data_IF_196558013415
#
_entry.id   IF_196558013415
#
_cell.length_a   1.000
_cell.length_b   1.000
_cell.length_c   1.000
_cell.angle_alpha   90.00
_cell.angle_beta   90.00
_cell.angle_gamma   90.00
#
_symmetry.space_group_name_H-M   'P 1'
#
loop_
_entity.id
_entity.type
_entity.pdbx_description
1 polymer ?
#
# COMPACT_ATOMS: atom_id res chain seq x y z
N UNK A 1 38.73 11.56 -22.70
CA UNK A 1 37.41 10.78 -22.47
C UNK A 1 37.20 10.08 -23.05
N UNK A 2 37.24 10.25 -23.99
CA UNK A 2 36.25 9.14 -25.05
C UNK A 2 37.21 7.81 -25.43
N UNK A 3 38.68 7.81 -25.08
CA UNK A 3 39.25 6.90 -25.61
C UNK A 3 38.99 5.68 -24.05
N UNK A 4 38.90 6.17 -22.97
CA UNK A 4 38.73 5.79 -21.71
C UNK A 4 37.45 4.53 -21.47
N UNK A 5 36.40 4.99 -22.53
CA UNK A 5 35.00 4.31 -22.75
C UNK A 5 35.23 3.38 -23.88
N UNK A 6 36.47 2.85 -24.18
CA UNK A 6 37.01 1.74 -25.18
C UNK A 6 37.72 0.81 -24.47
N UNK A 7 38.80 1.29 -23.33
CA UNK A 7 40.06 0.92 -22.44
C UNK A 7 39.13 -1.09 -22.21
N UNK A 8 39.98 -1.92 -22.60
CA UNK A 8 40.38 -3.31 -22.31
C UNK A 8 39.34 -3.81 -20.43
N UNK A 9 40.12 -2.95 -19.80
CA UNK A 9 39.47 -3.10 -18.40
C UNK A 9 38.23 -2.53 -18.11
N UNK A 10 37.51 -3.14 -17.41
CA UNK A 10 36.52 -2.32 -16.97
C UNK A 10 36.38 -1.44 -16.06
N UNK A 11 36.73 -1.36 -14.85
CA UNK A 11 36.98 -0.49 -13.87
C UNK A 11 37.60 0.51 -15.00
N UNK A 12 38.51 0.74 -15.58
CA UNK A 12 38.65 2.21 -16.50
C UNK A 12 37.59 2.87 -17.19
N UNK A 13 36.47 1.59 -17.82
CA UNK A 13 35.76 2.04 -18.65
C UNK A 13 34.88 2.62 -17.54
N UNK A 14 34.61 2.10 -16.27
CA UNK A 14 33.84 2.60 -15.29
C UNK A 14 33.82 3.91 -14.72
N UNK A 15 35.00 4.18 -14.18
CA UNK A 15 35.79 4.98 -13.82
C UNK A 15 35.35 6.44 -15.05
N UNK A 16 36.00 6.00 -15.89
CA UNK A 16 35.74 6.86 -16.98
C UNK A 16 34.18 7.75 -16.87
N UNK A 17 33.26 7.07 -16.92
CA UNK A 17 31.83 6.62 -16.63
C UNK A 17 31.35 8.16 -15.55
N UNK A 18 31.86 7.43 -14.40
CA UNK A 18 31.81 8.77 -13.39
C UNK A 18 32.34 9.70 -13.34
N UNK A 19 33.55 9.85 -14.05
CA UNK A 19 34.31 11.14 -13.50
C UNK A 19 33.77 11.99 -14.97
N UNK A 20 33.49 11.58 -16.24
CA UNK A 20 32.40 12.08 -17.54
C UNK A 20 30.89 12.95 -17.02
N UNK A 21 30.07 12.62 -15.93
CA UNK A 21 28.95 12.78 -15.73
C UNK A 21 29.21 13.67 -14.12
N UNK A 22 30.25 13.99 -13.80
CA UNK A 22 30.59 14.24 -12.59
C UNK A 22 29.81 16.13 -12.51
N UNK A 23 30.17 16.95 -13.72
CA UNK A 23 29.77 18.09 -13.56
C UNK A 23 28.21 17.85 -14.06
N UNK A 24 27.56 16.72 -14.44
CA UNK A 24 26.21 16.79 -15.10
C UNK A 24 26.12 17.25 -16.51
N UNK A 25 27.31 17.99 -17.09
CA UNK A 25 27.14 18.16 -18.48
C UNK A 25 27.77 17.15 -19.35
N UNK A 26 27.17 16.10 -20.37
CA UNK A 26 27.36 15.60 -21.22
C UNK A 26 27.10 15.95 -22.40
N UNK A 27 28.34 15.96 -23.45
CA UNK A 27 27.96 16.06 -24.81
C UNK A 27 27.45 15.22 -25.34
N UNK A 28 26.68 15.70 -26.67
CA UNK A 28 25.72 14.59 -27.37
C UNK A 28 26.67 13.53 -27.76
N UNK A 29 28.08 13.70 -28.05
CA UNK A 29 28.69 12.31 -28.49
C UNK A 29 29.22 11.04 -27.29
N UNK A 30 28.51 11.78 -25.88
CA UNK A 30 29.50 11.05 -24.96
C UNK A 30 27.45 10.52 -24.70
N UNK A 31 26.59 10.94 -24.60
CA UNK A 31 25.86 10.68 -24.33
C UNK A 31 25.25 9.25 -25.21
N UNK A 32 25.19 9.84 -26.47
CA UNK A 32 25.45 8.47 -27.67
C UNK A 32 26.25 7.08 -27.35
N UNK A 33 27.13 7.42 -26.60
CA UNK A 33 28.03 6.14 -26.75
C UNK A 33 28.02 5.65 -25.48
N UNK A 34 27.34 6.33 -24.41
CA UNK A 34 26.94 5.89 -22.74
C UNK A 34 25.57 5.31 -23.50
N UNK A 35 24.66 5.27 -24.31
CA UNK A 35 23.25 4.83 -24.43
C UNK A 35 23.46 2.77 -25.79
N UNK A 36 24.42 3.70 -25.83
CA UNK A 36 25.39 2.09 -27.19
C UNK A 36 25.97 1.38 -26.01
N UNK A 37 26.40 1.85 -24.78
CA UNK A 37 27.47 0.80 -23.99
C UNK A 37 26.36 0.10 -22.70
N UNK A 38 25.10 1.13 -22.82
CA UNK A 38 24.02 0.87 -21.58
C UNK A 38 23.49 -0.78 -22.66
N UNK A 39 23.01 -0.78 -23.70
CA UNK A 39 22.95 -1.96 -24.66
C UNK A 39 24.37 -2.75 -24.61
N UNK A 40 24.87 -2.79 -24.61
CA UNK A 40 26.23 -3.55 -25.62
C UNK A 40 27.73 -4.21 -24.46
N UNK A 41 28.08 -3.17 -23.61
CA UNK A 41 28.56 -3.73 -22.76
C UNK A 41 28.49 -4.94 -21.88
N UNK A 42 29.46 -5.58 -21.95
CA UNK A 42 29.79 -7.12 -21.17
C UNK A 42 29.91 -7.27 -19.65
N UNK A 43 30.51 -5.91 -19.40
CA UNK A 43 30.48 -5.84 -18.29
C UNK A 43 29.32 -5.69 -17.25
N UNK A 44 28.64 -5.97 -15.85
CA UNK A 44 28.12 -5.64 -15.25
C UNK A 44 28.73 -4.33 -14.17
N UNK A 45 30.28 -4.05 -14.23
CA UNK A 45 30.51 -3.39 -13.28
C UNK A 45 30.12 -2.57 -14.04
N UNK A 46 30.77 -2.09 -15.80
CA UNK A 46 30.16 -1.00 -16.21
C UNK A 46 29.13 -0.64 -16.26
N UNK A 47 27.81 -1.79 -16.40
CA UNK A 47 26.03 -1.59 -16.77
C UNK A 47 26.14 -0.80 -15.09
N UNK A 48 26.35 -1.09 -14.29
CA UNK A 48 26.39 -0.83 -12.65
C UNK A 48 26.39 0.81 -12.67
N UNK A 49 27.32 1.42 -12.95
CA UNK A 49 27.83 2.76 -13.56
C UNK A 49 27.26 3.24 -14.01
N UNK A 50 26.31 2.59 -15.30
CA UNK A 50 25.87 3.72 -16.20
C UNK A 50 24.23 3.70 -15.58
N UNK A 51 23.80 2.94 -14.62
CA UNK A 51 22.57 2.95 -14.13
C UNK A 51 23.15 4.05 -13.25
N UNK A 52 23.86 4.15 -12.15
CA UNK A 52 24.16 5.18 -11.51
C UNK A 52 24.06 6.76 -12.38
N UNK A 53 24.59 6.68 -13.07
CA UNK A 53 24.85 7.91 -14.32
C UNK A 53 23.32 8.59 -15.11
N UNK A 54 22.41 7.66 -14.80
CA UNK A 54 20.75 8.24 -15.34
C UNK A 54 20.61 9.51 -14.41
N UNK A 55 20.82 9.11 -13.26
CA UNK A 55 20.42 11.11 -12.17
C UNK A 55 21.45 12.11 -12.37
N UNK A 56 22.67 11.90 -13.64
CA UNK A 56 23.60 13.05 -13.47
C UNK A 56 23.65 13.05 -15.23
N UNK A 57 22.92 12.91 -15.96
CA UNK A 57 22.24 13.17 -17.28
C UNK A 57 20.87 13.48 -17.66
N UNK A 58 20.85 14.54 -18.96
CA UNK A 58 19.29 14.92 -19.07
C UNK A 58 18.70 13.79 -19.13
N UNK A 59 17.61 14.46 -18.63
CA UNK A 59 16.13 13.04 -19.22
C UNK A 59 16.46 12.33 -20.16
N UNK A 60 16.50 12.71 -21.49
CA UNK A 60 16.15 12.07 -22.30
C UNK A 60 17.56 10.98 -22.93
N UNK A 61 18.44 11.28 -22.41
CA UNK A 61 19.18 10.20 -22.15
C UNK A 61 19.03 9.25 -20.80
N UNK A 62 18.54 10.02 -19.92
CA UNK A 62 18.09 9.20 -18.94
C UNK A 62 17.39 7.71 -19.25
N UNK A 63 16.40 8.48 -20.04
CA UNK A 63 15.61 7.24 -20.26
C UNK A 63 15.96 6.16 -21.60
N UNK A 64 17.16 6.53 -22.24
CA UNK A 64 17.33 5.92 -23.49
C UNK A 64 18.30 5.15 -22.70
N UNK A 65 19.39 5.62 -21.76
CA UNK A 65 19.72 4.38 -20.50
C UNK A 65 19.15 3.68 -20.16
N UNK A 66 18.21 3.84 -19.84
CA UNK A 66 17.83 2.80 -18.77
C UNK A 66 17.43 1.87 -19.45
N UNK A 67 16.26 2.58 -21.57
CA UNK A 67 15.75 1.30 -22.08
C UNK A 67 17.15 0.14 -22.19
N UNK A 68 18.27 0.70 -22.77
CA UNK A 68 18.96 -0.41 -22.99
C UNK A 68 19.45 -1.05 -21.74
N UNK A 69 19.82 -0.37 -20.37
CA UNK A 69 19.81 -1.53 -18.92
C UNK A 69 18.89 -2.45 -19.00
N UNK A 70 17.42 -2.00 -19.50
CA UNK A 70 16.65 -2.48 -18.69
C UNK A 70 16.41 -4.12 -19.88
N UNK A 71 16.98 -4.50 -20.63
CA UNK A 71 16.98 -5.23 -21.40
C UNK A 71 17.80 -6.97 -21.53
N UNK A 72 18.95 -6.21 -20.06
CA UNK A 72 19.95 -6.81 -19.58
C UNK A 72 19.61 -7.61 -18.41
N UNK A 73 18.97 -9.41 -19.36
CA UNK A 73 18.32 -9.83 -18.25
C UNK A 73 19.25 -10.84 -17.64
N UNK A 74 20.54 -10.93 -17.96
CA UNK A 74 21.67 -11.34 -16.92
C UNK A 74 21.60 -10.74 -15.86
N UNK A 75 21.55 -9.43 -15.70
CA UNK A 75 21.33 -8.55 -14.60
C UNK A 75 20.41 -8.32 -13.38
N UNK A 76 19.45 -9.33 -13.53
CA UNK A 76 17.90 -9.57 -12.83
C UNK A 76 18.16 -10.02 -11.37
N UNK A 77 19.76 -11.01 -11.27
CA UNK A 77 19.84 -11.81 -9.98
C UNK A 77 20.83 -11.10 -9.52
N UNK A 78 21.44 -9.39 -9.85
CA UNK A 78 22.52 -8.55 -9.60
C UNK A 78 21.89 -7.78 -7.95
N UNK A 79 23.02 -7.56 -7.35
CA UNK A 79 22.13 -7.40 -6.07
C UNK A 79 22.06 -5.88 -5.95
N UNK A 80 22.36 -4.63 -7.10
CA UNK A 80 23.03 -3.72 -7.09
C UNK A 80 22.48 -2.96 -8.34
N UNK A 81 22.17 -3.88 -9.53
CA UNK A 81 21.84 -3.10 -10.98
C UNK A 81 20.71 -2.72 -10.55
N UNK A 82 19.36 -3.80 -10.47
CA UNK A 82 17.94 -3.61 -10.27
C UNK A 82 17.43 -2.42 -9.86
N UNK A 83 17.92 -2.45 -8.62
CA UNK A 83 18.44 -0.49 -7.68
C UNK A 83 18.58 0.20 -8.18
N UNK A 84 19.66 0.25 -8.56
CA UNK A 84 20.10 1.51 -9.33
C UNK A 84 19.72 1.96 -10.16
N UNK A 85 19.11 0.80 -11.20
CA UNK A 85 17.64 1.56 -12.11
C UNK A 85 16.86 2.10 -11.90
N UNK A 86 16.27 1.70 -10.49
CA UNK A 86 15.09 2.21 -10.11
C UNK A 86 15.37 3.55 -9.43
N UNK A 87 16.62 3.72 -8.92
CA UNK A 87 16.93 5.18 -8.18
C UNK A 87 16.92 6.19 -9.68
N UNK A 88 17.13 5.91 -10.33
CA UNK A 88 17.51 6.52 -11.67
C UNK A 88 16.09 6.79 -12.61
N UNK A 89 15.96 5.65 -12.30
CA UNK A 89 14.19 5.91 -13.18
C UNK A 89 13.15 6.71 -12.26
N UNK A 90 13.13 6.52 -11.03
CA UNK A 90 12.03 7.55 -9.91
C UNK A 90 11.97 8.72 -10.65
N UNK A 91 12.83 9.20 -10.50
CA UNK A 91 12.43 10.71 -10.72
C UNK A 91 12.21 11.64 -11.69
N UNK A 92 12.68 10.36 -13.48
CA UNK A 92 12.39 10.44 -14.30
C UNK A 92 10.81 10.34 -14.86
N UNK A 93 10.05 9.26 -13.97
CA UNK A 93 9.22 8.87 -13.67
C UNK A 93 7.81 10.12 -13.30
N UNK A 94 8.84 10.82 -12.03
CA UNK A 94 7.91 11.47 -11.54
C UNK A 94 7.17 12.75 -12.07
N UNK A 95 7.92 13.03 -13.93
CA UNK A 95 7.50 13.85 -15.29
C UNK A 95 6.50 12.90 -16.01
N UNK A 96 6.90 11.74 -16.34
CA UNK A 96 6.42 10.95 -17.23
C UNK A 96 6.12 9.03 -16.48
N UNK A 97 4.83 9.37 -16.03
CA UNK A 97 4.96 7.66 -15.39
C UNK A 97 4.58 6.89 -16.15
N UNK A 98 3.80 7.28 -17.39
CA UNK A 98 3.26 6.30 -18.67
C UNK A 98 4.49 5.49 -18.91
N UNK A 99 5.33 6.43 -19.59
CA UNK A 99 6.77 6.24 -20.30
C UNK A 99 7.42 5.20 -19.60
N UNK A 100 7.36 5.29 -18.35
CA UNK A 100 8.37 4.49 -17.34
C UNK A 100 7.71 3.35 -17.12
N UNK A 101 6.63 3.04 -16.78
CA UNK A 101 6.21 2.19 -16.54
C UNK A 101 5.62 1.29 -17.87
N UNK A 102 5.68 1.76 -19.08
CA UNK A 102 6.22 0.92 -20.02
C UNK A 102 7.15 0.27 -20.52
N UNK A 103 8.12 0.95 -20.17
CA UNK A 103 9.71 0.20 -20.38
C UNK A 103 9.58 -0.23 -18.99
N UNK A 104 9.38 -0.50 -18.38
CA UNK A 104 9.31 -1.22 -16.94
C UNK A 104 8.99 -2.69 -17.51
N UNK A 105 7.75 -2.67 -17.86
CA UNK A 105 7.01 -3.89 -18.46
C UNK A 105 7.40 -4.49 -19.53
N UNK A 106 8.52 -3.85 -20.38
CA UNK A 106 9.26 -4.71 -21.50
C UNK A 106 10.82 -4.94 -20.73
N UNK A 107 10.77 -5.20 -19.70
CA UNK A 107 12.58 -4.84 -18.83
C UNK A 107 12.05 -6.87 -19.01
N UNK A 108 13.81 -6.97 -18.99
CA UNK A 108 14.28 -8.32 -18.47
C UNK A 108 14.53 -8.60 -17.05
N UNK A 109 13.99 -7.37 -16.20
CA UNK A 109 14.01 -7.60 -14.90
C UNK A 109 12.88 -7.46 -13.82
N UNK A 110 12.75 -8.87 -13.32
CA UNK A 110 11.35 -9.25 -12.88
C UNK A 110 11.35 -7.78 -11.53
N UNK A 111 12.52 -7.73 -10.79
CA UNK A 111 11.83 -7.27 -9.49
C UNK A 111 11.60 -5.70 -9.90
N UNK A 112 12.05 -4.99 -11.01
CA UNK A 112 11.01 -3.84 -11.52
C UNK A 112 10.14 -3.56 -11.80
N UNK A 113 9.55 -4.63 -12.01
CA UNK A 113 7.73 -4.90 -12.78
C UNK A 113 7.06 -4.53 -10.90
N UNK A 114 7.72 -5.36 -10.15
CA UNK A 114 6.83 -5.12 -8.80
C UNK A 114 6.98 -3.86 -8.13
N UNK A 115 8.49 -2.95 -8.51
CA UNK A 115 8.43 -1.42 -8.43
C UNK A 115 7.46 -0.81 -8.83
N UNK A 116 7.35 -0.70 -10.50
CA UNK A 116 6.60 0.17 -11.11
C UNK A 116 4.79 -0.24 -10.75
N UNK A 117 4.72 -1.23 -9.86
CA UNK A 117 3.46 -1.63 -10.03
C UNK A 117 2.79 -0.92 -8.46
N UNK A 118 3.89 -1.53 -7.55
CA UNK A 118 4.12 -0.07 -6.15
C UNK A 118 3.98 1.45 -6.51
N UNK A 119 4.64 1.74 -7.49
CA UNK A 119 4.98 2.72 -7.94
C UNK A 119 3.28 3.79 -8.74
N UNK A 120 2.96 3.03 -9.70
CA UNK A 120 1.58 3.12 -10.24
C UNK A 120 0.31 3.52 -9.21
N UNK A 121 0.72 2.44 -7.87
CA UNK A 121 -0.63 2.09 -7.37
C UNK A 121 -0.25 3.78 -6.29
N UNK A 122 0.48 4.07 -5.44
CA UNK A 122 1.23 5.28 -5.16
C UNK A 122 0.60 6.67 -5.64
N UNK A 123 0.85 6.55 -6.88
CA UNK A 123 0.63 7.49 -7.74
C UNK A 123 -1.11 8.12 -8.10
N UNK A 124 -2.22 6.69 -7.80
CA UNK A 124 -3.57 7.10 -7.61
C UNK A 124 -4.36 7.49 -9.03
N UNK A 125 -5.07 7.18 -9.48
CA UNK A 125 -5.69 7.65 -10.48
C UNK A 125 -5.98 6.93 -11.94
N UNK A 126 -5.85 7.57 -12.66
CA UNK A 126 -5.08 6.26 -14.12
C UNK A 126 -4.58 5.14 -14.01
N UNK A 127 -3.00 5.78 -13.01
CA UNK A 127 -2.03 4.54 -13.04
C UNK A 127 -2.45 3.39 -12.08
N UNK A 128 -2.98 3.69 -11.24
CA UNK A 128 -4.02 2.92 -10.59
C UNK A 128 -5.06 1.99 -10.88
N UNK A 129 -5.48 2.52 -12.05
CA UNK A 129 -6.84 1.42 -12.38
C UNK A 129 -6.10 1.02 -13.10
N UNK A 130 -4.99 1.59 -14.41
CA UNK A 130 -4.18 0.21 -14.89
C UNK A 130 -3.88 -1.13 -14.09
N UNK A 131 -3.18 -0.83 -13.17
CA UNK A 131 -2.89 -1.77 -12.30
C UNK A 131 -3.42 -2.87 -11.84
N UNK A 132 -4.68 -2.19 -11.56
CA UNK A 132 -6.16 -2.96 -10.89
C UNK A 132 -6.39 -3.55 -12.17
N UNK A 133 -6.20 -2.97 -13.12
CA UNK A 133 -6.91 -4.22 -14.80
C UNK A 133 -6.09 -5.16 -14.95
N UNK A 134 -4.87 -5.14 -14.60
CA UNK A 134 -4.07 -6.35 -14.62
C UNK A 134 -4.19 -7.20 -14.06
N UNK A 135 -4.88 -7.71 -12.58
CA UNK A 135 -4.96 -8.15 -11.84
C UNK A 135 -6.28 -9.68 -12.58
N UNK A 136 -6.96 -8.92 -13.47
CA UNK A 136 -7.46 -10.05 -14.62
C UNK A 136 -6.56 -11.05 -15.02
N UNK A 137 -5.52 -10.73 -15.60
CA UNK A 137 -5.13 -11.02 -16.54
C UNK A 137 -3.41 -11.62 -16.27
N UNK A 138 -2.67 -10.93 -14.85
CA UNK A 138 -1.88 -11.92 -14.20
C UNK A 138 -1.69 -13.09 -14.17
N UNK A 139 -0.52 -13.56 -14.36
CA UNK A 139 -0.36 -15.05 -13.87
C UNK A 139 0.12 -14.86 -12.63
N UNK A 140 0.63 -13.44 -11.94
CA UNK A 140 1.03 -13.83 -10.61
C UNK A 140 -0.03 -12.27 -9.68
N UNK A 141 -1.19 -12.97 -9.30
CA UNK A 141 -2.20 -11.91 -8.77
C UNK A 141 -1.32 -11.68 -7.25
N UNK A 142 -0.75 -12.57 -6.80
CA UNK A 142 -0.15 -12.52 -5.64
C UNK A 142 0.95 -11.66 -5.36
N UNK A 143 1.93 -11.49 -5.76
CA UNK A 143 2.93 -10.36 -6.49
C UNK A 143 2.11 -8.81 -6.86
N UNK A 144 1.47 -8.86 -7.68
CA UNK A 144 0.39 -7.76 -7.96
C UNK A 144 -0.13 -7.11 -7.03
N UNK A 145 -1.03 -7.81 -6.21
CA UNK A 145 -1.78 -7.06 -5.23
C UNK A 145 -1.04 -6.85 -4.27
N UNK A 146 0.52 -7.52 -3.99
CA UNK A 146 0.92 -7.06 -2.52
C UNK A 146 1.67 -5.86 -2.83
N UNK A 147 2.08 -5.57 -4.39
CA UNK A 147 2.07 -4.26 -4.68
C UNK A 147 1.39 -2.91 -4.92
N UNK A 148 0.12 -3.17 -5.16
CA UNK A 148 -1.04 -2.60 -5.08
C UNK A 148 -0.65 -2.26 -3.49
N UNK A 149 -1.24 -3.11 -2.82
CA UNK A 149 -1.40 -2.69 -1.51
C UNK A 149 -0.06 -2.41 -0.87
N UNK A 150 1.23 -2.28 -1.13
CA UNK A 150 2.49 -1.60 -0.20
C UNK A 150 1.95 -0.05 -0.81
N UNK A 151 1.62 -0.02 -2.15
CA UNK A 151 1.70 1.17 -2.42
C UNK A 151 0.72 2.25 -2.56
N UNK A 152 -0.68 1.55 -2.11
CA UNK A 152 -1.51 2.27 -1.00
C UNK A 152 -1.34 2.11 0.75
N UNK A 153 -0.71 1.70 0.79
CA UNK A 153 -0.04 2.29 2.84
C UNK A 153 -0.67 3.12 3.49
N UNK A 154 -0.89 3.31 4.14
CA UNK A 154 -1.34 5.02 4.93
C UNK A 154 -2.17 5.63 3.88
N UNK A 155 -2.48 5.32 2.60
CA UNK A 155 -3.40 6.23 2.22
C UNK A 155 -4.86 5.99 2.92
N UNK A 156 -5.84 7.30 2.48
CA UNK A 156 -7.22 7.37 3.33
C UNK A 156 -8.19 7.85 1.99
N UNK A 157 -9.40 7.78 1.98
CA UNK A 157 -10.52 8.41 1.41
C UNK A 157 -10.34 8.11 0.02
N UNK A 158 -9.80 7.36 -0.92
CA UNK A 158 -9.54 6.87 -1.91
C UNK A 158 -10.69 6.41 -2.98
N UNK A 159 -10.79 6.81 -3.93
CA UNK A 159 -11.95 6.49 -4.73
C UNK A 159 -11.75 5.12 -5.41
N UNK A 160 -13.02 4.68 -5.48
CA UNK A 160 -13.06 3.16 -6.19
C UNK A 160 -12.71 3.06 -7.37
N UNK A 161 -11.50 2.62 -7.99
CA UNK A 161 -10.98 2.41 -9.52
C UNK A 161 -11.64 1.85 -10.11
N UNK A 162 -12.11 2.16 -11.43
CA UNK A 162 -13.24 1.87 -12.05
C UNK A 162 -13.11 0.53 -12.75
N UNK A 163 -11.98 -0.18 -12.43
CA UNK A 163 -11.55 -1.49 -12.87
C UNK A 163 -11.35 -2.56 -11.61
N UNK A 164 -11.51 -2.36 -10.13
CA UNK A 164 -12.23 -2.50 -9.42
C UNK A 164 -13.46 -3.62 -9.19
N UNK A 165 -14.39 -3.18 -9.41
CA UNK A 165 -15.32 -4.29 -9.46
C UNK A 165 -15.54 -5.14 -10.07
N UNK A 166 -14.73 -5.47 -11.18
CA UNK A 166 -14.53 -6.47 -12.30
C UNK A 166 -13.71 -7.52 -12.08
N UNK A 167 -12.58 -7.62 -11.10
CA UNK A 167 -11.68 -8.55 -10.44
C UNK A 167 -12.06 -8.51 -8.92
N UNK A 168 -12.63 -7.55 -8.55
CA UNK A 168 -12.65 -7.73 -7.01
C UNK A 168 -12.98 -9.37 -6.67
N UNK A 169 -14.43 -9.74 -6.94
CA UNK A 169 -15.53 -10.82 -6.60
C UNK A 169 -14.91 -12.17 -6.84
N UNK A 170 -13.71 -12.42 -8.11
CA UNK A 170 -12.49 -13.30 -7.91
C UNK A 170 -11.55 -13.31 -7.04
N UNK A 171 -10.89 -11.95 -6.47
CA UNK A 171 -10.23 -11.97 -5.39
C UNK A 171 -10.67 -12.02 -4.38
N UNK A 172 -11.63 -11.78 -3.62
CA UNK A 172 -12.69 -12.42 -2.66
C UNK A 172 -12.74 -13.48 -1.99
N UNK A 173 -12.65 -14.23 -3.12
CA UNK A 173 -12.91 -15.66 -2.92
C UNK A 173 -11.74 -16.37 -3.70
N UNK A 174 -10.36 -15.40 -3.51
CA UNK A 174 -9.57 -16.28 -4.07
C UNK A 174 -8.82 -17.74 -3.33
N UNK A 175 -8.28 -18.71 -3.71
CA UNK A 175 -7.83 -19.98 -3.11
C UNK A 175 -6.19 -19.60 -2.25
N UNK A 176 -5.42 -18.57 -2.80
CA UNK A 176 -4.50 -18.07 -1.96
C UNK A 176 -5.43 -17.41 -0.78
N UNK A 177 -5.57 -17.38 0.16
CA UNK A 177 -5.83 -16.81 1.62
C UNK A 177 -5.00 -15.49 1.98
N UNK A 178 -3.72 -15.49 1.36
CA UNK A 178 -2.72 -13.92 1.55
C UNK A 178 -3.62 -13.32 0.73
N UNK A 179 -4.29 -13.42 -0.63
CA UNK A 179 -4.27 -12.56 -1.81
C UNK A 179 -6.11 -12.48 -1.85
N UNK A 180 -6.89 -13.26 -0.57
CA UNK A 180 -8.13 -12.80 -0.61
C UNK A 180 -8.07 -11.68 0.61
N UNK A 181 -7.23 -11.51 1.70
CA UNK A 181 -7.31 -10.75 3.04
C UNK A 181 -6.98 -9.65 1.89
N UNK A 182 -5.61 -9.60 1.33
CA UNK A 182 -5.27 -8.44 0.73
C UNK A 182 -6.25 -7.53 -0.26
N UNK A 183 -7.05 -7.98 -0.73
CA UNK A 183 -8.70 -7.83 -1.76
C UNK A 183 -9.69 -7.17 -1.05
N UNK A 184 -9.95 -8.22 -0.04
CA UNK A 184 -10.91 -7.68 1.13
C UNK A 184 -10.17 -6.13 1.96
N UNK A 185 -8.89 -5.93 1.98
CA UNK A 185 -8.32 -4.89 2.96
C UNK A 185 -8.43 -3.49 1.74
N UNK A 186 -7.88 -3.81 0.48
CA UNK A 186 -8.28 -3.20 -0.69
C UNK A 186 -10.29 -2.76 -0.78
N UNK A 187 -10.71 -3.43 -0.76
CA UNK A 187 -11.91 -3.19 -1.12
C UNK A 187 -12.35 -2.52 0.13
N UNK A 188 -12.13 -2.53 1.61
CA UNK A 188 -12.30 -1.63 2.38
C UNK A 188 -12.04 -0.16 2.08
N UNK A 189 -10.24 -0.17 1.70
CA UNK A 189 -9.92 1.22 1.09
C UNK A 189 -10.56 2.14 0.62
N UNK A 190 -11.20 1.11 -0.70
CA UNK A 190 -12.09 1.48 -2.25
C UNK A 190 -13.22 1.78 -1.86
N UNK A 191 -14.21 1.19 -0.28
CA UNK A 191 -15.32 1.47 0.35
C UNK A 191 -16.26 0.59 -0.69
N UNK A 192 -15.59 -0.32 -1.25
CA UNK A 192 -16.45 -1.06 -1.93
C UNK A 192 -17.89 -2.04 -1.06
N UNK A 193 -19.06 -1.71 -1.45
CA UNK A 193 -20.26 -2.02 -0.55
C UNK A 193 -20.48 -3.23 -0.83
N UNK A 194 -19.95 -4.35 -1.43
CA UNK A 194 -19.82 -5.90 -1.71
C UNK A 194 -19.65 -6.50 -0.95
N UNK A 195 -18.51 -6.02 0.22
CA UNK A 195 -17.64 -6.21 0.80
C UNK A 195 -18.83 -6.66 2.13
N UNK A 196 -19.46 -5.72 2.61
CA UNK A 196 -20.22 -5.91 3.94
C UNK A 196 -20.61 -6.63 4.33
N UNK A 197 -21.70 -7.18 3.46
CA UNK A 197 -22.43 -8.30 4.15
C UNK A 197 -21.97 -9.25 5.21
N UNK A 198 -21.04 -9.70 3.69
CA UNK A 198 -19.76 -11.28 3.97
C UNK A 198 -19.39 -11.03 5.55
N UNK A 199 -18.36 -9.59 5.29
CA UNK A 199 -18.22 -9.31 6.86
C UNK A 199 -18.50 -9.25 8.09
N UNK A 200 -20.10 -9.20 7.70
CA UNK A 200 -21.25 -8.80 8.76
C UNK A 200 -21.24 -10.10 9.36
N UNK A 201 -21.55 -11.35 8.07
CA UNK A 201 -21.55 -12.90 8.56
C UNK A 201 -20.69 -12.92 9.37
N UNK A 202 -19.48 -12.58 9.03
CA UNK A 202 -18.14 -13.33 9.47
C UNK A 202 -18.45 -12.74 10.87
N UNK A 203 -18.39 -11.21 11.25
CA UNK A 203 -18.08 -10.84 12.67
C UNK A 203 -19.33 -11.45 13.43
N UNK A 204 -20.36 -11.26 12.99
CA UNK A 204 -21.57 -12.10 13.71
C UNK A 204 -21.47 -13.19 13.96
N UNK A 205 -21.09 -14.16 13.16
CA UNK A 205 -21.04 -16.19 13.64
C UNK A 205 -20.17 -15.91 14.88
N UNK A 206 -20.83 -16.25 15.81
CA UNK A 206 -19.63 -17.01 16.79
C UNK A 206 -18.42 -18.16 16.77
N UNK A 207 -18.82 -18.69 15.97
CA UNK A 207 -18.25 -19.96 15.57
C UNK A 207 -16.70 -20.01 14.77
N UNK A 208 -16.95 -18.45 14.12
CA UNK A 208 -16.02 -18.39 12.76
C UNK A 208 -14.24 -18.06 13.65
N UNK A 209 -13.30 -18.31 12.90
CA UNK A 209 -12.22 -18.42 13.80
C UNK A 209 -11.50 -16.71 14.26
N UNK A 210 -11.25 -16.36 15.06
CA UNK A 210 -11.19 -14.89 16.21
C UNK A 210 -10.21 -13.92 15.23
N UNK A 211 -9.71 -14.79 14.84
CA UNK A 211 -8.66 -13.57 13.65
C UNK A 211 -9.73 -13.48 12.38
N UNK A 212 -10.22 -13.94 12.12
CA UNK A 212 -11.56 -13.71 10.87
C UNK A 212 -12.13 -12.53 11.43
N UNK A 213 -12.67 -13.13 12.62
CA UNK A 213 -14.13 -12.29 13.23
C UNK A 213 -13.41 -10.75 13.42
N UNK A 214 -11.88 -10.76 14.14
CA UNK A 214 -11.03 -9.45 14.28
C UNK A 214 -10.73 -8.81 12.89
N UNK A 215 -10.43 -9.27 11.90
CA UNK A 215 -10.49 -8.62 10.52
C UNK A 215 -11.46 -7.86 9.87
N UNK A 216 -12.31 -8.82 10.19
CA UNK A 216 -14.17 -8.17 9.49
C UNK A 216 -14.53 -7.23 10.56
N UNK A 217 -14.00 -6.97 12.15
CA UNK A 217 -14.24 -5.94 13.13
C UNK A 217 -13.64 -4.95 12.23
N UNK A 218 -12.10 -5.58 12.11
CA UNK A 218 -11.70 -3.73 11.61
C UNK A 218 -11.95 -2.68 10.54
N UNK A 219 -12.14 -3.90 9.53
CA UNK A 219 -12.65 -3.43 8.16
C UNK A 219 -14.09 -2.46 8.31
N UNK A 220 -15.11 -3.16 8.87
CA UNK A 220 -16.44 -2.80 9.42
C UNK A 220 -16.22 -1.15 10.12
N UNK A 221 -15.23 -1.12 11.07
CA UNK A 221 -14.96 -0.26 11.80
C UNK A 221 -14.35 1.00 11.63
N UNK A 222 -13.43 0.59 10.00
CA UNK A 222 -13.22 2.01 9.09
C UNK A 222 -14.23 2.85 8.53
N UNK A 223 -15.00 1.60 7.59
CA UNK A 223 -16.22 1.89 6.84
C UNK A 223 -17.07 3.17 7.60
N UNK A 224 -17.73 2.54 9.08
CA UNK A 224 -18.90 3.09 9.63
C UNK A 224 -20.02 2.91 8.72
N UNK A 225 -20.62 1.49 8.43
CA UNK A 225 -21.47 1.46 7.55
C UNK A 225 -22.69 1.63 8.34
N UNK A 226 -23.87 2.55 8.54
CA UNK A 226 -24.79 2.17 9.03
C UNK A 226 -25.85 0.56 9.57
N UNK A 227 -25.39 0.04 8.48
CA UNK A 227 -25.76 -1.39 8.46
C UNK A 227 -24.93 -2.10 9.66
N UNK A 228 -23.83 -1.22 10.08
CA UNK A 228 -23.33 -2.51 11.29
C UNK A 228 -23.24 -2.18 12.44
N UNK A 229 -24.02 -0.63 12.77
CA UNK A 229 -23.82 0.07 13.85
C UNK A 229 -24.49 -1.08 14.80
N UNK A 230 -26.01 -1.70 14.50
CA UNK A 230 -26.19 -2.71 15.91
C UNK A 230 -25.53 -3.55 16.31
N UNK A 231 -24.69 -4.37 14.77
CA UNK A 231 -24.10 -5.20 15.24
C UNK A 231 -22.72 -4.97 16.44
N UNK A 232 -22.40 -3.85 15.90
CA UNK A 232 -21.02 -3.81 17.06
C UNK A 232 -22.06 -3.46 18.18
N UNK A 233 -23.05 -2.68 18.47
CA UNK A 233 -23.36 -2.55 19.83
C UNK A 233 -23.51 -3.78 20.46
N UNK A 234 -24.09 -5.24 19.64
CA UNK A 234 -24.62 -6.20 20.15
C UNK A 234 -23.00 -6.96 20.49
N UNK A 235 -21.84 -6.75 19.95
CA UNK A 235 -20.38 -7.32 20.57
C UNK A 235 -20.42 -6.79 21.89
N UNK A 236 -20.89 -5.65 22.64
CA UNK A 236 -20.34 -5.41 23.68
C UNK A 236 -20.18 -6.49 24.89
N UNK A 237 -21.41 -7.29 24.70
CA UNK A 237 -21.35 -8.40 25.37
C UNK A 237 -20.06 -9.63 25.15
N UNK A 238 -19.76 -9.55 23.83
CA UNK A 238 -18.60 -10.63 23.40
C UNK A 238 -17.26 -10.26 24.05
N UNK A 239 -16.46 -10.83 24.71
CA UNK A 239 -15.12 -10.45 25.51
C UNK A 239 -13.95 -10.29 24.69
N UNK A 240 -13.92 -10.85 23.36
CA UNK A 240 -13.16 -10.49 22.56
C UNK A 240 -13.03 -9.16 21.82
N UNK A 241 -14.82 -8.81 21.75
CA UNK A 241 -14.72 -7.21 21.25
C UNK A 241 -15.23 -6.17 21.85
N UNK A 242 -15.69 -6.44 23.16
CA UNK A 242 -16.23 -5.37 24.26
C UNK A 242 -14.82 -4.55 24.18
N UNK A 243 -14.27 -4.30 24.59
CA UNK A 243 -12.59 -3.61 24.52
C UNK A 243 -12.87 -2.52 23.04
N UNK A 244 -12.79 -3.02 22.31
CA UNK A 244 -12.98 -2.46 20.82
C UNK A 244 -14.34 -1.68 20.56
N UNK A 245 -15.72 -2.28 21.37
CA UNK A 245 -16.63 -1.37 20.40
C UNK A 245 -16.86 -0.33 21.54
N UNK A 246 -15.72 -0.52 23.08
CA UNK A 246 -16.08 0.80 24.05
C UNK A 246 -15.17 1.64 23.41
N UNK A 247 -14.33 1.67 22.70
CA UNK A 247 -13.31 3.15 22.18
C UNK A 247 -13.89 3.01 20.73
N UNK A 248 -14.83 2.38 19.88
CA UNK A 248 -15.48 2.53 18.79
C UNK A 248 -17.12 3.37 19.01
N UNK A 249 -17.36 3.52 20.37
CA UNK A 249 -18.56 4.32 20.44
C UNK A 249 -18.67 5.36 20.47
N UNK A 250 -17.84 6.45 20.50
CA UNK A 250 -18.27 7.85 20.50
C UNK A 250 -18.13 8.13 18.89
N UNK A 251 -17.53 7.38 18.12
CA UNK A 251 -18.13 6.97 16.65
C UNK A 251 -19.25 6.33 15.73
N UNK A 252 -19.50 5.73 16.61
CA UNK A 252 -21.37 4.73 16.26
C UNK A 252 -22.14 6.22 16.32
N UNK A 253 -22.86 6.64 15.29
CA UNK A 253 -24.34 7.46 15.51
C UNK A 253 -25.25 6.66 16.11
N UNK A 254 -25.16 6.09 17.25
CA UNK A 254 -26.59 5.75 18.06
C UNK A 254 -26.55 6.52 19.53
N UNK A 255 -28.05 6.53 19.41
CA UNK A 255 -28.43 7.41 20.99
C UNK A 255 -28.17 7.08 22.17
N UNK A 256 -28.29 5.68 22.41
CA UNK A 256 -28.48 4.74 23.57
C UNK A 256 -27.30 3.66 23.50
N UNK A 257 -26.16 4.29 22.57
CA UNK A 257 -24.61 3.81 23.30
C UNK A 257 -24.03 3.92 24.50
N UNK A 258 -24.44 5.07 24.88
CA UNK A 258 -23.47 5.43 26.10
C UNK A 258 -24.65 4.83 27.72
N UNK A 259 -25.83 4.64 27.25
CA UNK A 259 -27.11 3.92 28.23
C UNK A 259 -25.87 2.38 28.65
N UNK A 260 -25.60 1.61 27.02
CA UNK A 260 -25.16 0.52 27.06
C UNK A 260 -24.25 0.46 27.42
N UNK A 261 -23.32 1.03 27.53
CA UNK A 261 -21.96 1.38 28.39
C UNK A 261 -22.13 1.79 29.80
N UNK A 262 -23.06 2.23 30.15
CA UNK A 262 -23.48 2.43 31.92
C UNK A 262 -23.97 1.28 32.47
N UNK A 263 -24.79 0.46 31.70
CA UNK A 263 -25.74 -0.49 32.13
C UNK A 263 -24.64 -1.67 32.40
N UNK A 264 -23.47 -1.63 31.95
CA UNK A 264 -22.25 -2.88 31.80
C UNK A 264 -21.12 -2.61 32.93
N UNK A 265 -21.53 -1.04 33.24
CA UNK A 265 -20.09 -0.55 34.15
C UNK A 265 -19.64 -1.40 35.16
N UNK A 266 -20.36 -1.79 36.15
CA UNK A 266 -20.15 -2.81 36.44
C UNK A 266 -19.48 -4.35 36.63
N UNK A 267 -19.71 -4.45 35.37
CA UNK A 267 -19.15 -5.29 34.62
C UNK A 267 -17.78 -5.77 34.54
N UNK A 268 -17.38 -4.60 34.09
CA UNK A 268 -15.68 -3.69 33.83
C UNK A 268 -14.62 -4.49 34.45
N UNK A 269 -13.74 -4.72 33.90
CA UNK A 269 -12.56 -4.55 34.03
C UNK A 269 -11.55 -3.35 34.22
N UNK A 270 -10.62 -3.00 34.93
CA UNK A 270 -10.17 -1.96 34.78
C UNK A 270 -9.88 -1.16 33.50
N UNK A 271 -9.26 -2.11 32.31
CA UNK A 271 -9.13 -1.35 31.28
C UNK A 271 -9.68 -1.55 30.51
N UNK A 272 -11.12 -1.62 30.80
CA UNK A 272 -12.44 -1.62 29.68
C UNK A 272 -13.33 -0.45 30.89
N UNK A 273 -13.38 -0.27 32.33
CA UNK A 273 -13.81 0.90 32.82
C UNK A 273 -13.19 2.27 32.42
N UNK A 274 -11.65 1.79 32.32
CA UNK A 274 -10.96 3.37 32.06
C UNK A 274 -11.19 3.85 30.73
N UNK A 275 -11.58 2.10 29.40
CA UNK A 275 -11.91 2.57 28.26
C UNK A 275 -13.40 3.49 28.00
N UNK A 276 -13.94 3.26 28.63
CA UNK A 276 -16.00 3.64 28.58
C UNK A 276 -15.80 4.93 29.33
N UNK A 277 -15.00 5.14 30.89
CA UNK A 277 -15.25 6.75 31.06
C UNK A 277 -13.95 7.50 29.87
N UNK A 278 -13.26 7.38 29.01
CA UNK A 278 -12.07 8.36 27.75
C UNK A 278 -13.77 7.93 26.88
N UNK A 279 -14.28 6.83 26.38
CA UNK A 279 -15.14 7.12 25.24
C UNK A 279 -16.36 7.92 25.71
N UNK A 280 -17.05 8.21 27.13
CA UNK A 280 -18.41 8.75 27.25
C UNK A 280 -17.93 10.23 27.57
N UNK A 281 -16.67 10.46 28.17
CA UNK A 281 -16.15 11.88 27.63
C UNK A 281 -15.78 12.41 26.42
N UNK A 282 -16.20 11.83 25.46
CA UNK A 282 -15.79 12.23 23.90
C UNK A 282 -17.10 13.53 23.20
N UNK A 283 -18.14 12.84 23.37
CA UNK A 283 -19.55 13.95 22.50
C UNK A 283 -19.67 13.93 24.30
N UNK A 284 -20.10 15.58 24.00
CA UNK A 284 -21.25 16.08 25.03
C UNK A 284 -22.85 15.19 25.64
N UNK A 285 -23.38 14.48 24.38
CA UNK A 285 -24.24 13.80 25.14
C UNK A 285 -24.20 12.74 25.88
N UNK A 286 -23.16 12.01 25.39
CA UNK A 286 -22.52 10.83 26.36
C UNK A 286 -22.06 11.23 27.37
N UNK A 287 -21.17 12.15 27.64
CA UNK A 287 -20.79 12.84 29.22
C UNK A 287 -22.00 13.41 29.77
N UNK A 288 -22.54 14.12 29.51
CA UNK A 288 -24.01 13.98 29.93
C UNK A 288 -24.89 13.11 31.01
N UNK A 289 -24.99 11.83 29.81
CA UNK A 289 -25.71 10.35 30.56
C UNK A 289 -24.17 9.93 31.48
N UNK A 290 -23.53 9.67 31.45
CA UNK A 290 -22.16 9.45 32.78
C UNK A 290 -22.37 10.20 33.83
N UNK A 291 -23.03 12.04 33.62
CA UNK A 291 -22.75 12.60 34.98
C UNK A 291 -24.03 12.35 35.54
N UNK A 292 -25.02 11.97 34.97
CA UNK A 292 -26.72 11.70 35.50
C UNK A 292 -26.36 9.95 36.00
N UNK A 293 -25.58 9.35 35.46
CA UNK A 293 -25.45 7.87 36.37
C UNK A 293 -24.42 7.84 37.33
N UNK A 294 -23.50 9.07 37.50
CA UNK A 294 -22.57 9.72 38.40
C UNK A 294 -23.77 10.26 39.63
N UNK A 295 -24.76 10.74 39.79
CA UNK A 295 -25.76 11.57 40.48
C UNK A 295 -25.95 10.14 41.21
N UNK A 296 -27.02 9.68 40.38
CA UNK A 296 -27.56 8.04 40.33
C UNK A 296 -26.80 7.16 41.20
N UNK A 297 -26.11 7.38 41.26
CA UNK A 297 -24.91 6.13 41.71
C UNK A 297 -24.95 5.22 41.18
N UNK A 298 -25.30 5.05 40.05
CA UNK A 298 -25.16 3.59 38.95
C UNK A 298 -23.45 3.59 38.76
N UNK A 299 -22.75 4.79 38.79
CA UNK A 299 -21.14 5.16 38.58
C UNK A 299 -20.51 5.87 39.62
N UNK A 300 -19.35 4.89 40.14
CA UNK A 300 -18.74 5.27 41.35
C UNK A 300 -18.15 7.17 40.73
N UNK A 301 -18.06 7.74 41.91
CA UNK A 301 -17.74 9.23 41.47
C UNK A 301 -16.25 9.15 41.95
N UNK A 302 -15.65 7.90 42.53
CA UNK A 302 -14.18 7.82 42.67
C UNK A 302 -12.90 7.12 41.69
N UNK A 303 -13.95 6.90 40.68
CA UNK A 303 -13.08 6.84 39.53
C UNK A 303 -12.61 7.51 38.51
#
# INVERSE_FOLDING_TARGET
GFQLLRDENQHVRAWAIQLIVENRELAASMSKRFIEMAATDPSPVVRLYLASAIQRVNPETGWSLSDGLLQRGEDASDRYIPKMLWYGLAPLMETDPDRGIALIRKSSLPTLSSYANWYAAKLQGNSLDRVIAELETTDDQHALIEAIALGLNGQFGLSMPPSWPTVSQELYSHTNQRVAKLALDLGSLFDDASIYPGLRATLAEATAPIADRKSAFSALANALNPETIDLFASLLDDPNFRVHVIRLSPRLDQSDIADRLIQRFDTYNKIQSSAALNALTQKESMAATLLDAMKSGTVDRSL
#
